data_IF_720044810081
#
_entry.id   IF_720044810081
#
_cell.length_a   1.000
_cell.length_b   1.000
_cell.length_c   1.000
_cell.angle_alpha   90.00
_cell.angle_beta   90.00
_cell.angle_gamma   90.00
#
_symmetry.space_group_name_H-M   'P 1'
#
loop_
_entity.id
_entity.type
_entity.pdbx_description
1 polymer ?
#
# COMPACT_ATOMS: atom_id res chain seq x y z
N UNK A 1 35.75 -77.94 -22.41
CA UNK A 1 35.55 -76.96 -22.39
C UNK A 1 34.62 -75.59 -22.74
N UNK A 2 33.73 -76.21 -23.12
CA UNK A 2 32.52 -75.03 -23.70
C UNK A 2 31.48 -74.35 -22.73
N UNK A 3 31.16 -75.19 -21.72
CA UNK A 3 30.79 -74.29 -20.51
C UNK A 3 30.85 -73.30 -20.20
N UNK A 4 32.08 -73.23 -19.85
CA UNK A 4 32.60 -71.70 -19.27
C UNK A 4 32.18 -70.69 -20.09
N UNK A 5 32.32 -70.45 -21.62
CA UNK A 5 31.95 -69.52 -22.63
C UNK A 5 30.45 -68.98 -22.63
N UNK A 6 29.64 -69.60 -21.62
CA UNK A 6 28.04 -69.29 -21.63
C UNK A 6 27.83 -68.82 -20.58
N UNK A 7 28.49 -68.62 -19.69
CA UNK A 7 28.78 -68.01 -18.06
C UNK A 7 28.68 -66.74 -18.36
N UNK A 8 29.34 -66.01 -19.41
CA UNK A 8 29.66 -64.71 -19.86
C UNK A 8 28.90 -64.22 -20.53
N UNK A 9 27.63 -64.99 -21.34
CA UNK A 9 26.42 -64.30 -22.01
C UNK A 9 25.19 -64.14 -21.83
N UNK A 10 24.96 -64.83 -20.35
CA UNK A 10 23.62 -64.67 -19.72
C UNK A 10 23.61 -63.19 -18.21
N UNK A 11 24.12 -62.73 -18.41
CA UNK A 11 24.27 -61.70 -17.13
C UNK A 11 24.19 -60.35 -17.76
N UNK A 12 23.34 -59.78 -18.50
CA UNK A 12 23.13 -58.79 -19.35
C UNK A 12 21.82 -58.72 -18.69
N UNK A 13 21.27 -58.39 -17.67
CA UNK A 13 20.11 -56.99 -17.26
C UNK A 13 19.87 -56.61 -16.29
N UNK A 14 19.63 -55.62 -16.29
CA UNK A 14 19.20 -54.32 -15.33
C UNK A 14 19.07 -54.57 -14.12
N UNK A 15 20.25 -52.88 -13.35
CA UNK A 15 20.04 -52.14 -12.64
C UNK A 15 20.79 -50.71 -13.06
N UNK A 16 20.45 -50.12 -13.83
CA UNK A 16 21.65 -48.99 -13.65
C UNK A 16 20.63 -48.36 -15.20
N UNK A 17 19.84 -47.24 -14.74
CA UNK A 17 19.09 -45.80 -15.29
C UNK A 17 20.18 -45.16 -14.33
N UNK A 18 21.55 -45.05 -14.15
CA UNK A 18 22.16 -43.71 -13.38
C UNK A 18 23.24 -43.03 -14.50
N UNK A 19 23.34 -43.60 -15.17
CA UNK A 19 24.61 -42.94 -16.20
C UNK A 19 24.24 -42.79 -17.61
N UNK A 20 22.69 -42.17 -17.95
CA UNK A 20 22.12 -41.85 -19.42
C UNK A 20 21.57 -41.14 -19.42
N UNK A 21 21.72 -39.42 -17.87
CA UNK A 21 21.46 -38.60 -18.32
C UNK A 21 22.47 -37.82 -19.35
N UNK A 22 22.45 -37.48 -20.64
CA UNK A 22 23.73 -37.27 -21.47
C UNK A 22 23.61 -35.70 -20.60
N UNK A 23 24.70 -35.25 -20.66
CA UNK A 23 24.93 -33.58 -20.10
C UNK A 23 24.58 -32.55 -21.28
N UNK A 24 24.31 -33.09 -22.18
CA UNK A 24 23.06 -32.10 -23.39
C UNK A 24 21.75 -31.70 -23.02
N UNK A 25 21.43 -33.00 -22.40
CA UNK A 25 20.34 -33.02 -21.76
C UNK A 25 19.99 -32.09 -20.66
N UNK A 26 20.84 -31.81 -19.91
CA UNK A 26 20.84 -31.08 -18.44
C UNK A 26 21.06 -29.40 -18.72
N UNK A 27 21.78 -29.32 -19.81
CA UNK A 27 21.93 -28.44 -20.42
C UNK A 27 21.09 -27.72 -20.88
N UNK A 28 20.07 -28.13 -21.87
CA UNK A 28 18.66 -27.54 -22.20
C UNK A 28 17.52 -27.32 -21.20
N UNK A 29 17.38 -28.23 -20.13
CA UNK A 29 16.65 -28.13 -19.12
C UNK A 29 17.41 -26.97 -18.38
N UNK A 30 18.19 -26.77 -18.05
CA UNK A 30 18.59 -25.23 -17.10
C UNK A 30 18.82 -24.27 -18.29
N UNK A 31 18.61 -24.34 -19.45
CA UNK A 31 18.27 -23.00 -20.36
C UNK A 31 17.07 -22.66 -20.27
N UNK A 32 15.99 -24.25 -20.04
CA UNK A 32 14.33 -23.61 -19.94
C UNK A 32 14.07 -23.53 -18.99
N UNK A 33 15.02 -23.27 -17.56
CA UNK A 33 14.55 -23.23 -16.43
C UNK A 33 14.98 -21.63 -15.86
N UNK A 34 16.04 -21.29 -16.69
CA UNK A 34 16.62 -19.78 -16.82
C UNK A 34 15.71 -18.82 -17.02
N UNK A 35 15.27 -19.15 -18.71
CA UNK A 35 14.18 -18.56 -19.31
C UNK A 35 12.81 -17.86 -18.53
N UNK A 36 12.69 -19.61 -17.98
CA UNK A 36 11.34 -19.41 -16.90
C UNK A 36 11.41 -18.90 -15.88
N UNK A 37 12.59 -18.61 -15.06
CA UNK A 37 12.97 -17.69 -13.76
C UNK A 37 13.02 -16.68 -14.58
N UNK A 38 13.62 -15.94 -15.60
CA UNK A 38 13.74 -14.34 -15.76
C UNK A 38 12.53 -14.27 -16.44
N UNK A 39 11.81 -14.60 -17.25
CA UNK A 39 10.15 -14.24 -17.37
C UNK A 39 9.73 -13.88 -15.82
N UNK A 40 9.72 -15.29 -14.90
CA UNK A 40 8.53 -14.76 -13.88
C UNK A 40 9.67 -13.28 -12.86
N UNK A 41 10.64 -13.29 -12.89
CA UNK A 41 11.51 -11.94 -12.28
C UNK A 41 10.64 -10.48 -13.06
N UNK A 42 10.63 -10.77 -14.29
CA UNK A 42 10.50 -9.51 -14.90
C UNK A 42 9.36 -9.44 -14.53
N UNK A 43 8.08 -10.40 -14.51
CA UNK A 43 6.67 -10.38 -14.45
C UNK A 43 6.58 -9.76 -12.81
N UNK A 44 7.13 -10.26 -11.97
CA UNK A 44 7.55 -9.61 -10.90
C UNK A 44 7.90 -8.84 -10.52
N UNK A 45 9.31 -7.97 -11.27
CA UNK A 45 9.52 -6.51 -11.51
C UNK A 45 8.54 -5.84 -12.17
N UNK A 46 7.63 -5.96 -13.34
CA UNK A 46 6.44 -5.16 -13.22
C UNK A 46 5.34 -5.05 -12.47
N UNK A 47 4.98 -6.02 -11.62
CA UNK A 47 4.01 -6.11 -10.62
C UNK A 47 4.65 -5.00 -9.17
N UNK A 48 5.53 -5.31 -9.34
CA UNK A 48 6.64 -4.69 -7.68
C UNK A 48 6.51 -2.97 -8.03
N UNK A 49 6.65 -2.71 -9.09
CA UNK A 49 6.89 -0.98 -9.87
C UNK A 49 5.64 -0.52 -9.59
N UNK A 50 4.42 -1.48 -10.56
CA UNK A 50 3.30 -0.98 -10.48
C UNK A 50 2.86 -0.47 -8.25
N UNK A 51 2.73 -1.79 -8.02
CA UNK A 51 2.66 -1.42 -6.12
C UNK A 51 3.36 -0.57 -5.71
N UNK A 52 4.72 -0.58 -6.20
CA UNK A 52 5.48 1.18 -5.50
C UNK A 52 5.05 1.84 -5.72
N UNK A 53 4.71 2.22 -7.02
CA UNK A 53 3.97 3.53 -7.64
C UNK A 53 2.53 4.13 -6.66
N UNK A 54 1.90 2.82 -6.69
CA UNK A 54 0.33 3.09 -5.80
C UNK A 54 1.20 3.25 -4.68
N UNK A 55 1.67 2.60 -4.09
CA UNK A 55 2.23 3.19 -2.36
C UNK A 55 2.92 4.52 -2.66
N UNK A 56 3.41 4.92 -2.85
CA UNK A 56 4.27 6.41 -3.04
C UNK A 56 2.87 7.28 -3.40
N UNK A 57 1.75 7.02 -4.43
CA UNK A 57 0.60 7.96 -4.12
C UNK A 57 -0.22 7.86 -3.17
N UNK A 58 -0.21 6.70 -2.38
CA UNK A 58 -1.18 6.22 -0.59
C UNK A 58 -0.47 7.47 0.19
N UNK A 59 1.52 7.29 0.53
CA UNK A 59 2.11 8.28 0.93
C UNK A 59 1.90 9.57 0.56
N UNK A 60 2.28 10.09 -0.21
CA UNK A 60 1.99 11.17 -0.60
C UNK A 60 0.32 12.06 -0.17
N UNK A 61 -0.57 11.25 -0.23
CA UNK A 61 -2.10 11.78 0.10
C UNK A 61 -1.85 11.62 1.92
N UNK A 62 -1.29 10.67 2.31
CA UNK A 62 -1.01 10.72 3.25
C UNK A 62 -0.92 11.38 3.96
N UNK A 63 0.44 12.28 3.88
CA UNK A 63 1.27 12.93 4.17
C UNK A 63 0.16 14.52 4.06
N UNK A 64 -0.52 14.74 2.85
CA UNK A 64 -1.40 15.66 3.01
C UNK A 64 -2.18 16.11 4.08
N UNK A 65 -2.92 14.77 4.19
CA UNK A 65 -4.19 14.39 5.27
C UNK A 65 -4.17 14.57 6.49
N UNK A 66 -2.83 13.77 7.24
CA UNK A 66 -2.23 13.55 8.27
C UNK A 66 -1.81 14.54 8.76
N UNK A 67 -1.67 16.14 8.68
CA UNK A 67 -1.37 17.26 8.89
C UNK A 67 -2.76 17.86 9.86
N UNK A 68 -3.83 17.49 9.14
CA UNK A 68 -5.09 18.27 10.08
C UNK A 68 -5.75 16.89 10.66
N UNK A 69 -5.79 15.69 10.34
CA UNK A 69 -6.23 14.84 11.71
C UNK A 69 -5.90 14.98 12.72
N UNK A 70 -3.83 14.94 12.72
CA UNK A 70 -3.05 14.79 14.02
C UNK A 70 -3.73 16.24 15.05
N UNK A 71 -4.06 17.68 13.63
CA UNK A 71 -4.09 18.65 15.55
C UNK A 71 -5.48 18.30 16.20
N UNK A 72 -6.57 17.67 15.06
CA UNK A 72 -7.72 17.40 16.18
C UNK A 72 -7.46 16.33 17.48
N UNK A 73 -6.86 15.07 17.05
CA UNK A 73 -6.54 14.48 17.76
C UNK A 73 -5.96 14.80 18.76
N UNK A 74 -4.76 15.44 18.39
CA UNK A 74 -3.92 16.53 19.73
C UNK A 74 -4.69 17.01 20.41
N UNK A 75 -5.88 17.91 19.94
CA UNK A 75 -6.85 18.35 20.82
C UNK A 75 -7.60 18.16 21.57
N UNK A 76 -8.25 16.94 21.20
CA UNK A 76 -8.64 15.92 22.05
C UNK A 76 -7.81 15.22 23.26
N UNK A 77 -7.05 14.37 22.63
CA UNK A 77 -6.32 13.68 24.02
C UNK A 77 -5.61 15.08 25.01
N UNK A 78 -5.13 16.44 24.51
CA UNK A 78 -4.91 18.03 25.47
C UNK A 78 -5.98 17.54 26.59
N UNK A 79 -7.27 17.87 25.95
CA UNK A 79 -8.81 17.61 26.72
C UNK A 79 -8.83 16.88 27.70
N UNK A 80 -8.53 15.58 27.11
CA UNK A 80 -8.78 14.35 28.03
C UNK A 80 -7.71 13.98 29.01
N UNK A 81 -6.45 14.51 28.85
CA UNK A 81 -5.47 14.68 29.91
C UNK A 81 -5.67 15.49 30.65
N UNK A 82 -6.50 16.69 30.66
CA UNK A 82 -6.83 18.01 31.18
C UNK A 82 -7.85 17.46 32.18
N UNK A 83 -8.92 16.78 31.73
CA UNK A 83 -10.11 16.03 32.87
C UNK A 83 -9.05 14.93 33.27
N UNK A 84 -8.67 13.99 33.03
CA UNK A 84 -7.77 13.28 33.96
C UNK A 84 -7.09 13.73 35.20
N UNK A 85 -6.29 15.17 35.20
CA UNK A 85 -5.69 15.85 36.03
C UNK A 85 -6.88 16.24 37.07
N UNK A 86 -7.98 16.60 37.00
CA UNK A 86 -8.81 17.31 37.68
C UNK A 86 -10.29 16.06 37.99
N UNK A 87 -9.59 14.86 37.76
CA UNK A 87 -10.40 13.94 38.64
C UNK A 87 -11.10 13.62 37.72
N UNK A 88 -11.77 13.85 36.55
CA UNK A 88 -12.87 13.63 35.72
C UNK A 88 -12.69 12.77 34.20
N UNK A 89 -13.54 12.58 33.65
CA UNK A 89 -14.27 11.05 33.16
C UNK A 89 -12.80 11.20 31.59
N UNK A 90 -11.63 11.40 31.38
CA UNK A 90 -10.85 11.46 30.43
C UNK A 90 -11.59 11.34 28.94
N UNK A 91 -12.37 9.91 29.13
CA UNK A 91 -13.48 9.43 27.53
C UNK A 91 -14.44 10.51 27.29
N UNK A 92 -15.04 10.92 28.49
CA UNK A 92 -15.99 11.79 28.26
C UNK A 92 -15.80 13.48 27.36
N UNK A 93 -14.47 13.52 28.19
CA UNK A 93 -13.80 14.89 27.44
C UNK A 93 -12.98 15.26 26.26
N UNK A 94 -12.50 13.53 26.02
CA UNK A 94 -12.07 13.13 24.36
C UNK A 94 -13.21 13.66 23.59
N UNK A 95 -13.89 13.19 23.88
CA UNK A 95 -15.61 13.35 22.75
C UNK A 95 -15.57 14.35 22.88
N UNK A 96 -15.96 15.43 23.94
CA UNK A 96 -16.74 16.60 23.84
C UNK A 96 -15.26 17.62 23.22
N UNK A 97 -14.23 17.59 23.08
CA UNK A 97 -12.91 18.04 22.11
C UNK A 97 -13.60 18.08 21.01
N UNK A 98 -12.93 16.54 20.32
CA UNK A 98 -13.28 16.19 19.10
C UNK A 98 -14.80 16.81 18.35
N UNK A 99 -15.60 16.67 18.99
CA UNK A 99 -17.34 17.27 18.76
C UNK A 99 -17.59 18.41 18.50
N UNK A 100 -16.79 19.51 19.53
CA UNK A 100 -16.85 20.72 19.43
C UNK A 100 -15.96 20.96 18.00
N UNK A 101 -15.29 20.62 17.79
CA UNK A 101 -14.44 20.67 16.00
C UNK A 101 -15.27 20.51 15.16
N UNK A 102 -15.91 19.67 15.18
CA UNK A 102 -17.63 19.38 14.03
C UNK A 102 -18.05 20.88 13.80
N UNK A 103 -18.51 21.06 15.58
CA UNK A 103 -19.45 22.55 15.29
C UNK A 103 -18.79 23.88 14.74
N UNK A 104 -17.25 24.00 14.90
CA UNK A 104 -16.18 25.11 14.77
C UNK A 104 -15.81 24.58 12.93
N UNK A 105 -16.38 23.81 12.50
CA UNK A 105 -15.91 23.48 11.38
C UNK A 105 -17.10 23.90 10.36
N UNK A 106 -18.33 23.84 10.94
CA UNK A 106 -19.71 23.82 10.66
C UNK A 106 -20.03 25.67 10.61
N UNK A 107 -19.65 26.05 11.66
CA UNK A 107 -19.45 27.90 11.90
C UNK A 107 -18.64 28.42 11.01
N UNK A 108 -17.90 27.77 10.85
CA UNK A 108 -16.40 28.64 9.69
C UNK A 108 -16.97 28.41 8.41
N UNK A 109 -17.52 27.05 8.05
CA UNK A 109 -18.27 26.87 6.56
C UNK A 109 -19.61 28.33 6.64
N UNK A 110 -20.95 28.51 7.28
CA UNK A 110 -21.38 28.89 7.65
C UNK A 110 -21.31 30.08 7.39
N UNK A 111 -19.74 31.05 8.10
CA UNK A 111 -19.74 32.24 8.01
C UNK A 111 -18.87 32.63 6.31
N UNK A 112 -18.17 31.67 6.18
CA UNK A 112 -17.70 31.33 4.90
C UNK A 112 -18.27 31.54 3.44
N UNK A 113 -19.58 31.10 3.52
CA UNK A 113 -21.04 31.31 2.76
C UNK A 113 -21.49 32.34 3.13
N UNK A 114 -21.55 32.98 3.67
CA UNK A 114 -22.50 34.55 3.98
C UNK A 114 -21.37 35.36 3.54
N UNK A 115 -19.76 35.26 3.52
CA UNK A 115 -19.12 36.25 3.57
C UNK A 115 -19.04 36.70 1.97
N UNK A 116 -18.59 35.36 1.04
CA UNK A 116 -18.91 35.26 0.16
C UNK A 116 -20.70 35.27 -1.21
N UNK A 117 -21.31 35.46 -0.10
CA UNK A 117 -22.93 36.32 -0.58
C UNK A 117 -22.43 37.40 -0.63
N UNK A 118 -21.69 38.04 0.44
CA UNK A 118 -22.00 39.40 1.18
C UNK A 118 -21.04 40.16 0.01
N UNK A 119 -19.89 39.87 -0.71
CA UNK A 119 -18.90 40.01 -1.85
C UNK A 119 -19.63 39.98 -2.86
N UNK A 120 -20.16 39.13 -3.31
CA UNK A 120 -21.17 39.27 -4.74
C UNK A 120 -22.37 40.20 -4.84
N UNK A 121 -22.58 40.54 -3.85
CA UNK A 121 -23.48 41.58 -3.26
C UNK A 121 -22.79 42.76 -3.78
N UNK A 122 -21.46 43.23 -3.49
CA UNK A 122 -21.04 44.40 -3.48
C UNK A 122 -20.49 44.45 -4.61
N UNK A 123 -20.13 43.68 -5.29
CA UNK A 123 -19.29 43.30 -6.60
C UNK A 123 -20.54 43.79 -7.60
N UNK A 124 -21.79 43.26 -7.85
CA UNK A 124 -23.04 43.30 -7.98
C UNK A 124 -23.03 44.72 -8.09
N UNK A 125 -23.31 45.43 -7.01
CA UNK A 125 -23.46 47.17 -6.73
C UNK A 125 -22.44 47.56 -7.43
N UNK A 126 -21.13 47.59 -7.45
CA UNK A 126 -20.15 48.18 -7.32
C UNK A 126 -19.95 48.26 -9.34
N UNK A 127 -20.79 47.04 -10.33
CA UNK A 127 -21.01 46.85 -11.64
C UNK A 127 -22.38 47.84 -11.92
N UNK A 128 -23.13 47.74 -10.95
CA UNK A 128 -24.28 49.04 -11.40
C UNK A 128 -23.78 50.84 -11.19
N UNK A 129 -23.29 50.62 -10.30
CA UNK A 129 -22.41 52.18 -10.11
C UNK A 129 -21.69 52.52 -11.06
N UNK A 130 -20.93 51.52 -12.02
CA UNK A 130 -20.17 52.23 -13.59
C UNK A 130 -20.65 51.81 -14.56
N UNK A 131 -22.07 51.44 -14.55
CA UNK A 131 -22.70 51.72 -16.07
C UNK A 131 -23.54 52.56 -15.83
#
# INVERSE_FOLDING_TARGET
MVRLMKIALSLGILTVPLLAQTPEQRFQELEERVRSVETRANKNTSSTSAAEGRVSAVEQNLADHASKGVVLYLFGVLCALWAQNTGRSAWTWFLLGVVFNVFTVLALLSKNSEDRMKARIRDAARIKSAA
#
